data_IF_490692357853
#
_entry.id   IF_490692357853
#
_cell.length_a   1.000
_cell.length_b   1.000
_cell.length_c   1.000
_cell.angle_alpha   90.00
_cell.angle_beta   90.00
_cell.angle_gamma   90.00
#
_symmetry.space_group_name_H-M   'P 1'
#
loop_
_entity.id
_entity.type
_entity.pdbx_description
1 polymer ?
#
# COMPACT_ATOMS: atom_id res chain seq x y z
N UNK A 1 -2.39 -24.84 3.50
CA UNK A 1 -1.98 -23.55 3.64
C UNK A 1 -2.34 -21.93 4.01
N UNK A 2 -1.94 -21.58 4.48
CA UNK A 2 -3.14 -20.35 5.63
C UNK A 2 -3.36 -19.22 4.38
N UNK A 3 -4.62 -18.33 4.18
CA UNK A 3 -4.45 -17.34 3.38
C UNK A 3 -3.51 -16.39 3.25
N UNK A 4 -3.04 -15.99 4.14
CA UNK A 4 -1.67 -14.97 4.37
C UNK A 4 -0.42 -15.41 3.77
N UNK A 5 -0.27 -16.70 3.49
CA UNK A 5 0.75 -17.37 2.97
C UNK A 5 0.77 -17.30 1.20
N UNK A 6 -0.77 -17.70 1.25
CA UNK A 6 -1.34 -17.78 -0.18
C UNK A 6 -0.98 -16.78 -1.01
N UNK A 7 -1.65 -15.44 -0.06
CA UNK A 7 -1.47 -14.18 -0.52
C UNK A 7 -0.18 -13.58 -0.94
N UNK A 8 1.32 -13.80 -0.14
CA UNK A 8 2.28 -13.53 -0.45
C UNK A 8 3.04 -14.34 -1.23
N UNK A 9 2.29 -15.27 -1.92
CA UNK A 9 2.88 -16.46 -2.73
C UNK A 9 2.65 -15.60 -3.86
N UNK A 10 1.37 -15.83 -4.33
CA UNK A 10 0.45 -14.65 -5.29
C UNK A 10 1.46 -13.35 -5.36
N UNK A 11 1.60 -12.38 -4.32
CA UNK A 11 2.05 -10.84 -4.45
C UNK A 11 3.59 -11.49 -5.15
N UNK A 12 4.33 -12.14 -4.83
CA UNK A 12 5.62 -12.14 -5.65
C UNK A 12 5.58 -13.61 -6.49
N UNK A 13 5.05 -14.15 -6.93
CA UNK A 13 4.90 -14.59 -8.16
C UNK A 13 4.55 -14.03 -9.44
N UNK A 14 4.27 -12.86 -9.32
CA UNK A 14 4.18 -11.91 -10.70
C UNK A 14 5.49 -10.95 -10.58
N UNK A 15 6.32 -10.95 -9.71
CA UNK A 15 7.75 -10.27 -9.50
C UNK A 15 8.61 -9.73 -11.05
N UNK A 16 8.79 -8.90 -11.83
CA UNK A 16 9.57 -8.42 -12.53
C UNK A 16 10.86 -9.32 -12.42
N UNK A 17 11.18 -9.94 -13.31
CA UNK A 17 12.64 -10.47 -13.34
C UNK A 17 13.91 -9.84 -13.20
N UNK A 18 14.72 -9.59 -12.98
CA UNK A 18 15.80 -8.37 -12.87
C UNK A 18 15.81 -7.04 -12.53
N UNK A 19 14.97 -7.20 -11.83
CA UNK A 19 14.45 -5.80 -10.70
C UNK A 19 14.58 -5.87 -9.58
N UNK A 20 16.10 -5.11 -8.82
CA UNK A 20 16.61 -5.26 -7.53
C UNK A 20 15.77 -4.80 -6.44
N UNK A 21 14.55 -4.30 -6.58
CA UNK A 21 13.65 -3.65 -5.77
C UNK A 21 12.67 -5.39 -5.84
N UNK A 22 12.10 -5.28 -6.45
CA UNK A 22 11.29 -7.03 -6.69
C UNK A 22 11.73 -8.16 -5.82
N UNK A 23 13.34 -8.39 -6.39
CA UNK A 23 13.84 -9.43 -5.62
C UNK A 23 14.13 -9.23 -3.84
N UNK A 24 14.61 -8.11 -3.96
CA UNK A 24 14.59 -7.11 -2.57
C UNK A 24 13.31 -7.80 -1.48
N UNK A 25 12.26 -7.30 -1.86
CA UNK A 25 11.00 -7.53 -1.78
C UNK A 25 10.28 -9.28 -0.99
N UNK A 26 10.56 -9.85 -2.92
CA UNK A 26 10.45 -11.67 -2.43
C UNK A 26 11.53 -11.80 -1.49
N UNK A 27 13.08 -11.58 -1.25
CA UNK A 27 13.40 -11.96 -0.41
C UNK A 27 12.98 -11.34 0.75
N UNK A 28 12.37 -10.71 1.38
CA UNK A 28 11.86 -10.02 2.52
C UNK A 28 10.22 -11.10 3.12
N UNK A 29 9.51 -11.16 1.79
CA UNK A 29 8.39 -11.86 1.91
C UNK A 29 8.59 -13.46 2.03
N UNK A 30 9.36 -14.25 1.69
CA UNK A 30 9.97 -15.13 1.52
C UNK A 30 11.08 -15.77 2.64
N UNK A 31 11.54 -15.03 3.63
CA UNK A 31 12.50 -15.06 4.70
C UNK A 31 12.00 -14.52 5.94
N UNK A 32 11.18 -13.54 5.77
CA UNK A 32 10.51 -13.08 6.80
C UNK A 32 8.90 -13.24 7.16
N UNK A 33 7.98 -12.77 6.31
CA UNK A 33 6.68 -12.20 5.90
C UNK A 33 6.21 -14.11 6.15
N UNK A 34 6.60 -14.96 5.22
CA UNK A 34 5.76 -15.85 5.06
C UNK A 34 5.97 -17.07 6.30
N UNK A 35 7.43 -17.18 7.24
CA UNK A 35 7.39 -18.03 7.73
C UNK A 35 6.68 -17.63 9.13
N UNK A 36 6.72 -15.85 9.31
CA UNK A 36 6.54 -15.55 10.53
C UNK A 36 4.58 -15.62 10.07
N UNK A 37 4.65 -15.80 9.69
CA UNK A 37 2.81 -15.20 8.98
C UNK A 37 2.32 -13.90 9.55
N UNK A 38 3.07 -13.22 8.59
CA UNK A 38 1.95 -11.80 8.90
C UNK A 38 1.32 -11.71 8.12
N UNK A 39 0.05 -10.64 8.34
CA UNK A 39 -1.15 -10.66 7.35
C UNK A 39 -0.64 -9.77 6.52
N UNK A 40 -0.61 -9.63 5.05
CA UNK A 40 -0.95 -8.18 4.21
C UNK A 40 -1.65 -7.44 4.57
N UNK A 41 -2.56 -7.71 5.26
CA UNK A 41 -3.69 -6.41 5.45
C UNK A 41 -2.80 -5.54 7.10
N UNK A 42 -2.51 -5.95 7.40
CA UNK A 42 -2.36 -5.78 9.19
C UNK A 42 -0.63 -4.93 8.48
N UNK A 43 0.12 -5.73 7.97
CA UNK A 43 1.53 -4.73 7.53
C UNK A 43 0.80 -3.66 6.55
N UNK A 44 0.13 -3.76 5.40
CA UNK A 44 -0.46 -2.34 4.83
C UNK A 44 -0.49 -1.32 5.92
N UNK A 45 -1.78 -1.81 6.49
CA UNK A 45 -2.13 -0.68 7.65
C UNK A 45 -0.84 -0.14 8.62
N UNK A 46 0.21 -0.60 8.72
CA UNK A 46 1.57 -0.27 9.35
C UNK A 46 2.57 0.60 8.53
N UNK A 47 1.88 -0.15 7.27
CA UNK A 47 3.03 0.96 6.29
C UNK A 47 2.12 1.84 6.36
N UNK A 48 0.96 2.46 5.95
CA UNK A 48 -0.05 3.40 5.86
C UNK A 48 0.22 4.56 7.07
N UNK A 49 0.23 3.96 8.14
CA UNK A 49 0.63 4.71 9.93
C UNK A 49 2.26 5.31 9.92
N UNK A 50 3.21 4.23 9.49
CA UNK A 50 4.44 4.93 9.64
C UNK A 50 4.74 5.82 8.26
N UNK A 51 3.70 6.04 7.54
CA UNK A 51 4.22 7.06 6.19
C UNK A 51 2.94 8.43 6.13
N UNK A 52 2.94 8.43 7.50
CA UNK A 52 1.42 9.37 7.45
C UNK A 52 0.10 9.09 6.59
N UNK A 53 0.17 8.49 5.83
CA UNK A 53 -1.21 8.29 4.70
C UNK A 53 -2.49 8.17 5.69
N UNK A 54 -3.34 8.87 5.36
CA UNK A 54 -4.78 8.91 6.19
C UNK A 54 -4.86 7.20 5.63
N UNK A 55 -5.27 6.18 6.57
CA UNK A 55 -6.00 5.18 6.46
C UNK A 55 -7.09 5.24 5.45
N UNK A 56 -6.98 5.01 4.49
CA UNK A 56 -8.04 4.39 3.62
C UNK A 56 -8.42 3.91 4.10
N UNK A 57 -9.84 3.31 3.93
CA UNK A 57 -11.24 2.83 4.96
C UNK A 57 -10.87 1.18 4.65
N UNK A 58 -9.73 0.72 4.83
CA UNK A 58 -9.28 -0.65 5.64
C UNK A 58 -9.95 -1.54 6.38
N UNK A 59 -10.81 -0.30 6.81
CA UNK A 59 -11.46 -0.90 8.37
C UNK A 59 -10.52 -2.14 9.47
N UNK A 60 -9.17 -1.77 9.21
CA UNK A 60 -7.90 -2.87 9.40
C UNK A 60 -7.10 -1.28 10.33
N UNK A 61 -6.84 -1.67 11.53
CA UNK A 61 -6.21 -0.28 12.37
C UNK A 61 -4.72 -0.78 12.28
N UNK A 62 -3.61 -0.05 11.98
CA UNK A 62 -2.40 -0.61 12.24
C UNK A 62 -1.86 -0.97 13.73
N UNK A 63 -1.20 -1.88 13.85
CA UNK A 63 -0.72 -2.46 15.29
C UNK A 63 -0.52 -0.97 16.51
N UNK A 64 -0.70 -1.30 17.72
CA UNK A 64 -0.35 -0.34 18.96
C UNK A 64 1.28 0.07 18.29
N UNK A 65 2.17 -0.91 18.33
CA UNK A 65 3.55 -0.42 18.41
C UNK A 65 3.72 0.62 16.92
N UNK A 66 3.07 0.16 15.79
CA UNK A 66 3.00 1.10 14.39
C UNK A 66 2.88 2.14 14.95
N UNK A 67 1.18 2.13 15.60
CA UNK A 67 0.37 3.43 15.67
C UNK A 67 1.35 4.07 16.89
N UNK A 68 1.88 3.90 17.68
CA UNK A 68 3.02 4.51 18.54
C UNK A 68 4.02 4.92 18.09
N UNK A 69 4.66 4.28 17.03
CA UNK A 69 5.59 4.97 16.42
C UNK A 69 5.42 6.42 15.37
N UNK A 70 4.50 5.95 14.74
CA UNK A 70 3.63 7.06 14.02
C UNK A 70 3.18 8.17 14.81
N UNK A 71 2.64 8.06 16.06
CA UNK A 71 2.24 9.09 17.24
C UNK A 71 3.45 9.99 17.57
N UNK A 72 4.81 9.65 17.50
CA UNK A 72 6.32 9.81 17.90
C UNK A 72 7.19 10.32 17.12
N UNK A 73 6.86 10.26 16.06
CA UNK A 73 8.00 10.67 15.05
C UNK A 73 9.23 10.72 15.34
N UNK A 74 9.44 9.39 15.93
CA UNK A 74 10.42 8.97 16.20
C UNK A 74 10.42 7.20 15.88
N UNK A 75 11.43 7.39 14.62
CA UNK A 75 11.29 5.80 14.13
C UNK A 75 12.73 5.37 14.80
N UNK A 76 12.43 4.04 15.50
CA UNK A 76 13.88 3.00 15.83
C UNK A 76 14.60 3.05 14.85
N UNK A 77 15.78 3.60 14.96
CA UNK A 77 17.18 3.81 14.59
C UNK A 77 18.15 2.72 13.90
N UNK A 78 17.64 2.19 12.93
CA UNK A 78 18.82 1.39 11.98
C UNK A 78 18.39 0.08 12.14
N UNK A 79 16.84 0.21 11.60
CA UNK A 79 15.96 -0.44 11.47
C UNK A 79 15.18 -0.28 9.79
N UNK A 80 15.13 -0.92 8.83
CA UNK A 80 14.72 -0.70 7.45
C UNK A 80 12.92 -0.58 7.79
N UNK A 81 12.34 0.45 7.03
CA UNK A 81 10.57 0.73 6.92
C UNK A 81 10.24 -0.58 6.66
N UNK A 82 10.31 -1.85 5.58
CA UNK A 82 9.93 -2.56 5.54
C UNK A 82 9.29 -3.77 7.12
N UNK A 83 10.61 -3.82 8.06
CA UNK A 83 10.94 -4.41 9.52
C UNK A 83 10.03 -3.08 10.13
N UNK A 84 9.97 -2.41 10.10
CA UNK A 84 9.06 -1.33 10.94
C UNK A 84 7.59 -1.85 11.03
N UNK A 85 7.22 -2.49 9.51
CA UNK A 85 5.84 -2.08 9.32
C UNK A 85 5.30 -3.95 9.57
N UNK A 86 6.20 -4.93 9.50
CA UNK A 86 6.39 -6.40 9.38
C UNK A 86 6.16 -6.51 11.15
N UNK A 87 7.28 -5.76 11.83
CA UNK A 87 7.82 -6.31 13.26
C UNK A 87 7.91 -5.01 14.03
N UNK A 88 6.53 -4.24 13.87
CA UNK A 88 7.03 -3.40 15.32
C UNK A 88 7.07 -3.21 16.35
N UNK A 89 6.61 -4.31 16.85
CA UNK A 89 6.50 -4.62 18.66
C UNK A 89 8.06 -4.84 18.70
N UNK A 90 9.02 -5.46 17.85
CA UNK A 90 10.35 -6.37 17.89
C UNK A 90 11.03 -4.50 17.99
N UNK A 91 10.61 -3.99 16.89
CA UNK A 91 11.60 -2.74 17.17
C UNK A 91 11.08 -1.67 18.30
N UNK A 92 10.37 -2.09 18.71
CA UNK A 92 9.96 -0.71 20.39
C UNK A 92 10.36 -1.71 20.99
N UNK A 93 10.22 -2.79 21.39
CA UNK A 93 11.11 -4.04 22.49
C UNK A 93 12.68 -3.51 22.36
N UNK A 94 13.59 -3.50 21.49
CA UNK A 94 14.59 -3.68 21.00
C UNK A 94 15.15 -2.50 21.81
N UNK A 95 14.56 -1.39 21.07
CA UNK A 95 15.15 0.00 21.75
C UNK A 95 14.36 0.80 23.00
N UNK A 96 13.56 -0.48 23.27
CA UNK A 96 13.17 -0.36 25.28
C UNK A 96 14.32 -0.56 25.81
N UNK A 97 15.08 -1.46 25.42
CA UNK A 97 15.68 -2.31 26.14
C UNK A 97 17.05 -1.44 26.77
N UNK A 98 17.11 -1.04 27.72
CA UNK A 98 18.51 -0.27 28.89
C UNK A 98 19.80 -1.29 29.70
N UNK A 99 20.77 -0.34 29.66
CA UNK A 99 21.64 -0.87 30.86
C UNK A 99 22.48 -2.14 30.78
N UNK A 100 22.18 -3.46 31.62
CA UNK A 100 22.75 -4.52 31.59
C UNK A 100 21.72 -5.43 30.34
N UNK A 101 20.85 -5.20 30.56
CA UNK A 101 20.01 -6.35 29.57
C UNK A 101 19.98 -5.91 28.17
N UNK A 102 19.88 -4.48 28.01
CA UNK A 102 20.64 -4.69 26.61
C UNK A 102 21.59 -4.76 26.27
N UNK A 103 22.83 -5.15 27.01
CA UNK A 103 24.36 -5.65 26.63
C UNK A 103 24.17 -7.01 26.23
N UNK A 104 23.06 -7.68 27.24
CA UNK A 104 22.99 -9.13 26.99
C UNK A 104 22.70 -9.77 25.68
N UNK A 105 21.39 -8.21 25.44
CA UNK A 105 20.60 -8.40 24.20
C UNK A 105 21.86 -8.59 22.56
N UNK A 106 22.33 -6.91 22.86
CA UNK A 106 23.16 -7.19 22.13
C UNK A 106 24.44 -8.06 21.57
N UNK A 107 24.86 -8.72 22.72
CA UNK A 107 25.85 -9.63 22.59
C UNK A 107 25.06 -11.00 21.93
N UNK A 108 24.06 -11.51 22.64
CA UNK A 108 23.28 -12.40 22.19
C UNK A 108 22.98 -12.47 20.57
N UNK A 109 22.51 -11.56 20.27
CA UNK A 109 22.22 -11.04 18.81
C UNK A 109 23.51 -11.45 18.07
N UNK A 110 24.78 -10.61 18.50
CA UNK A 110 25.81 -10.53 17.60
C UNK A 110 26.45 -12.13 17.88
N UNK A 111 26.46 -13.04 18.71
CA UNK A 111 27.01 -14.33 18.63
C UNK A 111 26.07 -15.14 18.02
N UNK A 112 24.73 -14.93 17.93
CA UNK A 112 23.68 -16.18 17.06
C UNK A 112 23.78 -15.33 15.01
N UNK A 113 23.82 -14.00 14.86
CA UNK A 113 23.87 -13.76 13.40
C UNK A 113 25.19 -13.96 13.33
N UNK A 114 26.53 -14.13 13.97
CA UNK A 114 27.59 -14.88 13.59
C UNK A 114 27.95 -16.56 13.27
N UNK A 115 26.98 -17.31 13.72
CA UNK A 115 26.90 -18.34 13.77
C UNK A 115 26.16 -18.54 11.87
N UNK A 116 25.16 -17.57 12.34
CA UNK A 116 23.89 -18.16 10.95
C UNK A 116 24.68 -17.08 9.54
N UNK A 117 25.95 -17.07 10.05
CA UNK A 117 26.52 -16.29 8.46
C UNK A 117 26.95 -14.73 8.46
N UNK A 118 26.30 -14.20 9.23
CA UNK A 118 27.00 -12.65 9.39
C UNK A 118 28.02 -12.63 9.45
N UNK A 119 29.17 -11.98 8.83
CA UNK A 119 30.72 -11.34 8.67
C UNK A 119 30.56 -10.93 10.28
N UNK A 120 31.43 -11.38 10.94
CA UNK A 120 31.44 -10.72 12.73
C UNK A 120 31.64 -8.93 12.79
N UNK A 121 31.78 -8.18 11.53
CA UNK A 121 31.75 -6.99 11.51
C UNK A 121 31.07 -6.32 10.42
N UNK A 122 29.96 -7.15 10.37
CA UNK A 122 28.75 -6.65 9.23
C UNK A 122 27.50 -6.31 10.39
N UNK A 123 27.07 -6.26 11.42
CA UNK A 123 25.72 -6.39 11.93
C UNK A 123 25.22 -5.17 11.15
N UNK A 124 25.34 -3.91 10.84
CA UNK A 124 24.96 -3.40 9.93
C UNK A 124 25.02 -3.56 8.80
N UNK A 125 24.35 -3.13 7.32
CA UNK A 125 24.35 -3.39 6.14
C UNK A 125 25.19 -2.04 5.83
N UNK A 126 25.08 -1.69 3.95
CA UNK A 126 25.88 -0.67 3.64
C UNK A 126 24.75 0.57 3.89
N UNK A 127 24.26 0.44 3.84
CA UNK A 127 23.03 1.53 4.48
C UNK A 127 23.15 1.99 5.81
N UNK A 128 23.03 1.26 6.62
CA UNK A 128 23.40 1.79 8.14
C UNK A 128 22.40 1.08 8.77
N UNK A 129 21.24 0.03 8.20
CA UNK A 129 20.38 -1.03 8.71
C UNK A 129 21.01 -2.18 9.90
N UNK A 130 20.43 -2.45 10.60
CA UNK A 130 20.89 -3.86 10.53
C UNK A 130 20.95 -5.20 9.81
N UNK A 131 21.39 -5.64 9.35
CA UNK A 131 21.71 -6.74 8.50
C UNK A 131 20.60 -7.55 8.53
N UNK A 132 20.23 -8.33 7.69
CA UNK A 132 18.86 -9.48 7.29
C UNK A 132 19.39 -10.65 8.53
N UNK A 133 20.49 -10.86 8.64
CA UNK A 133 20.36 -12.40 10.01
C UNK A 133 20.41 -11.36 10.99
N UNK A 134 20.87 -10.08 11.26
CA UNK A 134 20.52 -9.99 12.70
C UNK A 134 19.20 -9.12 12.46
N UNK A 135 18.21 -9.03 11.93
CA UNK A 135 16.77 -8.39 11.86
C UNK A 135 16.31 -9.92 12.31
N UNK A 136 16.93 -11.18 12.02
CA UNK A 136 15.85 -12.64 12.18
C UNK A 136 16.20 -13.55 13.44
N UNK A 137 17.26 -12.91 13.61
CA UNK A 137 17.91 -13.40 15.57
C UNK A 137 17.31 -12.43 16.41
N UNK A 138 16.89 -11.17 15.96
CA UNK A 138 16.01 -10.57 17.02
C UNK A 138 14.83 -11.39 17.11
N UNK A 139 13.95 -11.09 15.89
CA UNK A 139 12.78 -11.85 15.80
C UNK A 139 12.54 -13.31 16.82
N UNK A 140 13.35 -13.98 16.89
CA UNK A 140 13.56 -15.01 17.44
C UNK A 140 14.06 -15.09 18.95
N UNK A 141 14.86 -14.11 19.38
CA UNK A 141 14.78 -13.47 20.82
C UNK A 141 13.89 -13.11 21.27
N UNK A 142 13.20 -12.46 20.17
CA UNK A 142 11.93 -11.61 20.87
C UNK A 142 10.99 -12.75 21.64
N UNK A 143 10.31 -13.51 20.33
CA UNK A 143 9.74 -14.59 20.80
C UNK A 143 10.16 -15.63 21.48
N UNK A 144 11.11 -15.81 21.87
CA UNK A 144 11.77 -16.43 23.29
C UNK A 144 11.41 -16.33 24.47
N UNK A 145 11.31 -14.65 24.50
CA UNK A 145 11.50 -14.05 25.95
C UNK A 145 10.38 -13.37 26.35
N UNK A 146 10.02 -13.06 25.49
CA UNK A 146 8.65 -12.30 25.65
C UNK A 146 6.86 -13.59 25.62
N UNK A 147 7.16 -14.69 25.36
CA UNK A 147 6.42 -15.52 24.82
C UNK A 147 5.15 -14.96 24.03
N UNK A 148 4.78 -13.85 23.62
CA UNK A 148 3.81 -13.18 23.08
C UNK A 148 4.02 -13.23 21.30
N UNK A 149 2.33 -13.44 20.95
CA UNK A 149 2.68 -13.19 19.31
C UNK A 149 2.75 -12.10 18.84
N UNK A 150 3.73 -12.22 17.45
CA UNK A 150 3.62 -11.24 16.74
C UNK A 150 2.48 -10.07 16.69
N UNK A 151 2.57 -9.05 16.99
CA UNK A 151 1.30 -8.23 16.49
C UNK A 151 0.75 -8.00 14.84
N UNK A 152 1.62 -8.62 14.28
CA UNK A 152 1.52 -8.77 12.71
C UNK A 152 1.20 -9.96 12.38
N UNK A 153 0.86 -10.88 13.11
CA UNK A 153 0.35 -12.45 12.63
C UNK A 153 -1.25 -12.29 12.82
N UNK A 154 -1.96 -12.72 11.80
CA UNK A 154 -3.18 -12.91 12.09
C UNK A 154 -3.95 -13.59 13.22
N UNK A 155 -4.82 -12.80 13.96
CA UNK A 155 -5.91 -13.62 15.06
C UNK A 155 -5.95 -15.04 14.44
N UNK A 156 -6.73 -16.03 15.18
CA UNK A 156 -6.60 -17.37 15.19
C UNK A 156 -7.82 -17.78 15.23
N UNK A 157 -8.85 -16.40 14.93
CA UNK A 157 -10.25 -16.69 14.55
C UNK A 157 -10.97 -16.71 13.42
N UNK A 158 -9.99 -16.58 12.13
CA UNK A 158 -10.16 -16.94 10.63
C UNK A 158 -10.08 -18.14 9.93
N UNK A 159 -10.24 -18.92 10.88
CA UNK A 159 -9.35 -20.60 10.22
C UNK A 159 -10.26 -21.89 10.46
N UNK A 160 -11.42 -21.68 10.52
CA UNK A 160 -12.32 -22.95 10.44
C UNK A 160 -13.22 -22.23 9.54
N UNK A 161 -13.55 -23.41 8.07
CA UNK A 161 -14.39 -23.52 7.20
C UNK A 161 -15.36 -23.76 7.92
N UNK A 162 -16.10 -22.75 8.22
CA UNK A 162 -17.71 -23.74 8.61
C UNK A 162 -18.82 -23.34 7.66
N UNK A 163 -19.47 -24.47 7.44
CA UNK A 163 -20.62 -24.56 6.34
C UNK A 163 -21.94 -23.62 6.64
N UNK A 164 -22.44 -22.88 6.31
CA UNK A 164 -23.22 -22.65 5.73
C UNK A 164 -24.17 -22.58 6.84
N UNK A 165 -24.65 -20.97 7.28
CA UNK A 165 -25.81 -20.17 7.17
C UNK A 165 -26.08 -19.03 7.84
N UNK A 166 -25.98 -18.10 7.45
CA UNK A 166 -26.15 -16.29 7.81
C UNK A 166 -25.43 -15.77 8.97
N UNK A 167 -25.03 -14.82 7.98
CA UNK A 167 -24.82 -12.82 8.74
C UNK A 167 -23.38 -12.86 8.84
N UNK A 168 -22.49 -12.58 7.70
CA UNK A 168 -21.78 -11.21 7.33
C UNK A 168 -20.81 -11.84 6.44
N UNK A 169 -21.25 -11.48 4.96
CA UNK A 169 -20.20 -11.48 3.73
C UNK A 169 -19.12 -10.46 4.31
N UNK A 170 -18.00 -10.92 3.96
CA UNK A 170 -16.66 -10.43 3.47
C UNK A 170 -16.95 -10.38 1.81
N UNK A 171 -17.77 -9.75 1.03
CA UNK A 171 -17.65 -10.16 -0.20
C UNK A 171 -16.65 -9.83 -0.54
N UNK A 172 -15.68 -10.51 -1.56
CA UNK A 172 -14.67 -10.16 -2.36
C UNK A 172 -15.52 -9.41 -3.51
N UNK A 173 -15.25 -8.15 -3.71
CA UNK A 173 -15.78 -7.19 -4.53
C UNK A 173 -15.59 -8.03 -6.02
N UNK A 174 -16.94 -8.39 -6.87
CA UNK A 174 -16.76 -8.96 -8.22
C UNK A 174 -16.42 -8.36 -9.17
N UNK A 175 -15.32 -8.08 -9.84
CA UNK A 175 -14.95 -6.99 -11.55
C UNK A 175 -15.70 -6.42 -11.52
N UNK A 176 -16.96 -6.13 -11.61
CA UNK A 176 -17.76 -5.50 -12.31
C UNK A 176 -17.95 -4.20 -11.02
N UNK A 177 -17.90 -4.76 -9.49
CA UNK A 177 -18.41 -3.90 -8.51
C UNK A 177 -17.13 -3.18 -8.28
N UNK A 178 -15.96 -3.72 -8.83
CA UNK A 178 -14.75 -3.04 -8.33
C UNK A 178 -14.36 -2.03 -9.58
N UNK A 179 -14.62 -1.55 -11.32
CA UNK A 179 -14.98 -1.24 -11.96
C UNK A 179 -16.02 -0.09 -11.05
N UNK A 180 -17.15 -0.42 -10.92
CA UNK A 180 -18.27 0.72 -10.37
C UNK A 180 -17.49 1.50 -9.24
N UNK A 181 -16.76 0.91 -8.37
CA UNK A 181 -16.34 1.61 -7.05
C UNK A 181 -15.11 2.88 -7.87
N UNK A 182 -14.10 2.18 -8.62
CA UNK A 182 -13.14 2.80 -9.43
C UNK A 182 -14.07 4.41 -10.05
N UNK A 183 -14.96 4.00 -10.68
CA UNK A 183 -15.65 5.11 -11.26
C UNK A 183 -16.16 6.11 -10.64
N UNK A 184 -16.92 5.70 -9.47
CA UNK A 184 -17.56 6.66 -8.42
C UNK A 184 -16.39 7.26 -7.64
N UNK A 185 -15.18 6.54 -7.18
CA UNK A 185 -14.12 7.17 -6.10
C UNK A 185 -13.48 8.33 -7.57
N UNK A 186 -12.92 7.62 -8.96
CA UNK A 186 -12.67 8.92 -9.31
C UNK A 186 -13.58 10.11 -10.02
N UNK A 187 -14.53 9.69 -10.01
CA UNK A 187 -15.67 11.32 -10.15
C UNK A 187 -15.57 11.81 -9.07
N UNK A 188 -15.63 11.24 -7.75
CA UNK A 188 -15.82 12.02 -6.72
C UNK A 188 -14.48 13.05 -6.15
N UNK A 189 -12.99 12.45 -6.32
CA UNK A 189 -11.98 12.88 -6.72
C UNK A 189 -12.14 14.17 -7.57
N UNK A 190 -12.15 13.80 -8.78
CA UNK A 190 -11.96 15.32 -9.44
C UNK A 190 -12.83 15.96 -9.53
N UNK A 191 -14.37 16.24 -9.20
CA UNK A 191 -15.08 17.21 -8.60
C UNK A 191 -14.96 17.66 -7.12
N UNK A 192 -13.86 17.18 -6.28
CA UNK A 192 -13.90 17.72 -5.08
C UNK A 192 -12.47 18.51 -5.63
N UNK A 193 -11.78 18.21 -6.50
CA UNK A 193 -10.25 18.51 -6.88
C UNK A 193 -11.25 20.25 -7.73
N UNK A 194 -11.88 20.32 -8.71
CA UNK A 194 -12.62 20.96 -9.53
C UNK A 194 -13.46 22.10 -8.53
N UNK A 195 -14.15 21.53 -7.56
CA UNK A 195 -15.42 22.42 -6.73
C UNK A 195 -13.70 23.48 -5.40
N UNK A 196 -13.09 22.42 -4.40
CA UNK A 196 -12.14 22.94 -3.36
C UNK A 196 -11.21 23.59 -3.68
N UNK A 197 -10.71 22.88 -5.20
CA UNK A 197 -9.37 23.26 -5.57
C UNK A 197 -8.80 24.18 -6.67
N UNK A 198 -10.37 24.08 -7.40
CA UNK A 198 -10.38 24.36 -9.37
C UNK A 198 -9.58 25.74 -9.79
N UNK A 199 -8.85 26.63 -9.04
CA UNK A 199 -8.17 27.54 -9.16
C UNK A 199 -6.75 27.25 -9.30
N UNK A 200 -6.61 26.09 -8.51
CA UNK A 200 -4.90 25.44 -8.91
C UNK A 200 -4.53 24.62 -10.30
N UNK A 201 -6.02 24.25 -10.94
CA UNK A 201 -6.01 23.32 -12.12
C UNK A 201 -6.01 23.90 -13.15
N UNK A 202 -5.10 23.97 -14.06
CA UNK A 202 -5.17 24.38 -15.95
C UNK A 202 -6.06 23.85 -16.54
N UNK A 203 -6.61 22.57 -16.34
CA UNK A 203 -7.41 22.29 -17.21
C UNK A 203 -7.71 20.85 -16.33
N UNK A 204 -8.17 20.03 -17.48
CA UNK A 204 -9.12 18.29 -16.73
C UNK A 204 -7.88 17.53 -16.54
N UNK A 205 -6.84 17.80 -17.66
CA UNK A 205 -5.72 16.36 -17.29
C UNK A 205 -4.72 16.47 -15.88
N UNK A 206 -4.51 17.41 -15.52
CA UNK A 206 -3.49 17.65 -14.29
C UNK A 206 -5.06 16.83 -12.80
N UNK A 207 -6.15 17.58 -13.08
CA UNK A 207 -7.17 16.55 -12.14
C UNK A 207 -7.33 15.60 -12.37
N UNK A 208 -7.59 14.76 -13.56
CA UNK A 208 -7.38 13.10 -13.72
C UNK A 208 -6.18 12.71 -12.87
N UNK A 209 -5.55 13.14 -13.22
CA UNK A 209 -3.84 12.73 -12.66
C UNK A 209 -4.15 12.50 -11.00
N UNK A 210 -4.61 13.55 -10.59
CA UNK A 210 -4.89 13.63 -9.11
C UNK A 210 -5.43 12.05 -9.11
N UNK A 211 -6.23 12.36 -9.06
CA UNK A 211 -8.19 11.53 -9.03
C UNK A 211 -7.98 10.35 -9.07
N UNK A 212 -6.87 9.94 -10.08
CA UNK A 212 -6.29 8.13 -10.65
C UNK A 212 -5.04 8.04 -9.73
N UNK A 213 -4.09 9.40 -9.19
CA UNK A 213 -3.37 8.77 -7.93
C UNK A 213 -3.59 8.69 -6.60
N UNK A 214 -5.04 9.32 -6.44
CA UNK A 214 -5.52 8.96 -5.01
C UNK A 214 -6.26 7.63 -5.34
N UNK A 215 -6.70 7.18 -6.40
CA UNK A 215 -7.50 6.17 -6.54
C UNK A 215 -6.39 5.02 -6.59
N UNK A 216 -5.33 4.90 -7.46
CA UNK A 216 -4.43 3.70 -7.97
C UNK A 216 -3.12 4.15 -6.95
N UNK A 217 -3.23 5.13 -5.52
CA UNK A 217 -1.35 5.43 -5.18
C UNK A 217 -1.00 3.82 -4.42
N UNK A 218 -1.58 3.01 -4.24
CA UNK A 218 -0.90 1.58 -3.87
C UNK A 218 -0.26 0.89 -5.28
N UNK A 219 -1.09 0.94 -6.53
CA UNK A 219 -0.31 0.28 -7.31
C UNK A 219 0.60 1.57 -8.29
N UNK A 220 0.79 2.55 -8.08
CA UNK A 220 1.54 3.62 -8.76
C UNK A 220 3.04 3.99 -7.76
N UNK A 221 2.21 4.11 -6.52
CA UNK A 221 3.51 4.51 -5.62
C UNK A 221 4.49 3.78 -4.53
N UNK A 222 3.41 2.29 -4.62
CA UNK A 222 4.03 1.25 -3.69
C UNK A 222 4.96 0.54 -4.74
N UNK A 223 3.24 -0.43 -5.36
CA UNK A 223 3.55 -1.70 -6.23
C UNK A 223 4.22 -1.35 -7.42
N UNK A 224 4.46 0.04 -7.76
CA UNK A 224 5.10 0.14 -9.17
C UNK A 224 4.65 -0.41 -9.86
N UNK A 225 3.26 -1.79 -10.27
CA UNK A 225 3.36 -1.74 -11.34
C UNK A 225 2.47 -1.28 -11.82
N UNK A 226 2.17 -0.39 -12.28
CA UNK A 226 1.71 1.04 -13.17
C UNK A 226 2.02 2.35 -13.12
N UNK A 227 3.16 2.17 -14.04
CA UNK A 227 3.64 3.19 -14.27
C UNK A 227 2.93 5.16 -13.77
N UNK A 228 3.52 5.69 -13.01
CA UNK A 228 3.27 7.08 -12.74
C UNK A 228 3.12 8.01 -14.41
N UNK A 229 4.35 7.63 -15.55
CA UNK A 229 3.99 7.80 -16.54
C UNK A 229 2.82 7.70 -17.42
N UNK A 230 2.42 6.42 -17.07
CA UNK A 230 0.99 5.93 -17.62
C UNK A 230 -0.49 6.13 -17.51
N UNK A 231 -0.40 6.77 -16.03
CA UNK A 231 -1.48 7.56 -15.14
C UNK A 231 -1.38 9.07 -16.23
N UNK A 232 -0.35 9.01 -16.50
CA UNK A 232 -0.52 11.09 -17.03
C UNK A 232 -0.72 10.85 -18.40
N UNK A 233 -0.03 9.74 -18.85
CA UNK A 233 -0.89 9.71 -20.65
C UNK A 233 -2.34 8.83 -20.39
N UNK A 234 -2.80 8.69 -20.01
CA UNK A 234 -3.95 8.04 -19.66
C UNK A 234 -4.89 9.54 -18.99
N UNK A 235 -4.93 10.37 -18.69
CA UNK A 235 -5.05 11.64 -18.42
C UNK A 235 -4.60 12.57 -19.25
N UNK A 236 -3.79 12.41 -20.29
CA UNK A 236 -3.50 13.39 -21.33
C UNK A 236 -4.28 13.23 -22.38
N UNK A 237 -4.96 11.31 -22.77
CA UNK A 237 -5.34 11.23 -23.84
C UNK A 237 -6.85 11.10 -23.49
N UNK A 238 -7.17 11.12 -22.57
CA UNK A 238 -8.60 10.82 -21.86
C UNK A 238 -9.10 12.79 -21.62
N UNK A 239 -8.29 13.48 -21.21
CA UNK A 239 -8.69 15.05 -21.24
C UNK A 239 -9.45 15.97 -21.95
N UNK A 240 -9.38 15.40 -23.80
CA UNK A 240 -10.46 15.39 -24.87
C UNK A 240 -11.81 15.12 -25.30
N UNK A 241 -11.67 14.15 -24.72
CA UNK A 241 -12.98 13.31 -24.66
C UNK A 241 -14.21 13.79 -24.69
N UNK A 242 -14.98 13.25 -24.97
CA UNK A 242 -16.58 13.90 -24.92
C UNK A 242 -16.83 13.59 -23.42
N UNK A 243 -16.58 12.42 -22.49
CA UNK A 243 -16.08 12.44 -21.23
C UNK A 243 -15.19 11.89 -20.72
N UNK A 244 -14.49 13.09 -19.72
CA UNK A 244 -13.37 12.50 -19.94
C UNK A 244 -12.81 11.66 -18.64
N UNK A 245 -14.46 11.73 -17.83
CA UNK A 245 -13.86 10.77 -16.44
C UNK A 245 -13.92 9.52 -16.98
N UNK A 246 -15.35 9.32 -17.96
CA UNK A 246 -15.38 7.79 -18.81
C UNK A 246 -14.03 7.04 -19.09
N UNK A 247 -13.74 8.22 -20.19
CA UNK A 247 -12.71 7.41 -20.93
C UNK A 247 -11.85 7.31 -19.84
N UNK A 248 -11.20 7.95 -18.95
CA UNK A 248 -10.19 7.75 -18.11
C UNK A 248 -10.09 6.39 -17.47
N UNK A 249 -11.68 6.79 -16.78
CA UNK A 249 -11.86 5.06 -15.97
C UNK A 249 -11.27 3.89 -16.94
N UNK A 250 -11.92 3.73 -18.29
CA UNK A 250 -11.78 2.56 -18.92
C UNK A 250 -10.24 2.18 -18.66
N UNK A 251 -9.31 3.30 -19.47
CA UNK A 251 -8.28 2.88 -19.88
C UNK A 251 -7.74 2.97 -18.47
N UNK A 252 -7.52 3.28 -17.09
CA UNK A 252 -7.25 2.84 -16.06
C UNK A 252 -8.00 1.40 -15.52
N UNK A 253 -8.64 0.87 -15.57
CA UNK A 253 -9.52 -0.34 -15.73
C UNK A 253 -8.44 -0.83 -16.68
N UNK A 254 -8.14 -1.29 -17.89
CA UNK A 254 -7.54 -1.64 -18.49
C UNK A 254 -5.66 -2.01 -17.78
N UNK A 255 -5.18 -1.08 -17.42
CA UNK A 255 -4.00 -1.12 -16.60
C UNK A 255 -4.38 -1.75 -15.84
N UNK A 256 -5.08 -1.84 -14.46
CA UNK A 256 -4.90 -2.34 -13.56
C UNK A 256 -5.44 -4.12 -13.96
N UNK A 257 -6.35 -4.51 -14.41
CA UNK A 257 -5.94 -5.68 -15.39
C UNK A 257 -5.40 -6.14 -16.05
N UNK A 258 -4.29 -5.62 -16.59
CA UNK A 258 -3.32 -5.72 -17.19
C UNK A 258 -1.97 -5.90 -16.15
N UNK A 259 -2.14 -5.31 -14.85
CA UNK A 259 -1.11 -5.72 -13.67
C UNK A 259 -1.28 -6.81 -13.02
N UNK A 260 -2.54 -6.99 -13.36
CA UNK A 260 -2.96 -8.53 -12.45
C UNK A 260 -2.96 -9.75 -13.34
N UNK A 261 -3.22 -9.13 -14.26
CA UNK A 261 -3.27 -10.57 -15.48
C UNK A 261 -2.46 -11.02 -16.33
N UNK A 262 -1.47 -9.76 -16.77
CA UNK A 262 -0.26 -9.89 -17.70
C UNK A 262 -0.49 -9.38 -18.91
N UNK A 263 0.72 -9.02 -19.53
CA UNK A 263 0.62 -8.24 -20.86
C UNK A 263 -0.08 -9.11 -22.10
N UNK A 264 -0.08 -10.01 -21.74
CA UNK A 264 -0.55 -11.50 -22.73
C UNK A 264 -1.76 -11.16 -23.17
N UNK A 265 -2.90 -10.61 -22.31
CA UNK A 265 -4.03 -10.78 -22.05
C UNK A 265 -4.86 -9.29 -22.66
N UNK A 266 -3.79 -8.25 -23.01
CA UNK A 266 -4.31 -6.74 -22.82
C UNK A 266 -5.36 -6.61 -23.97
N UNK A 267 -5.56 -7.43 -25.33
CA UNK A 267 -6.21 -7.33 -26.05
C UNK A 267 -7.70 -7.72 -25.67
N UNK A 268 -7.90 -8.78 -24.90
CA UNK A 268 -9.14 -9.56 -23.87
C UNK A 268 -9.54 -8.43 -23.20
N UNK A 269 -8.60 -7.86 -22.32
CA UNK A 269 -8.88 -6.62 -21.35
C UNK A 269 -9.59 -5.66 -21.94
N UNK A 270 -8.92 -5.54 -22.98
CA UNK A 270 -9.48 -3.88 -23.83
C UNK A 270 -10.91 -4.38 -24.37
N UNK A 271 -11.06 -5.26 -24.51
CA UNK A 271 -12.37 -5.59 -25.04
C UNK A 271 -13.93 -5.92 -24.34
N UNK A 272 -13.02 -6.53 -22.87
CA UNK A 272 -13.98 -6.27 -21.66
C UNK A 272 -14.08 -5.12 -21.18
N UNK A 273 -13.03 -4.84 -20.60
CA UNK A 273 -13.64 -2.73 -20.35
C UNK A 273 -14.40 -2.13 -21.54
N UNK A 274 -14.31 -2.44 -22.77
CA UNK A 274 -15.15 -1.80 -23.65
C UNK A 274 -16.47 -1.94 -23.65
N UNK A 275 -16.83 -3.64 -23.23
CA UNK A 275 -18.10 -3.99 -23.18
C UNK A 275 -18.62 -3.17 -21.66
N UNK A 276 -17.83 -2.16 -20.52
CA UNK A 276 -18.46 -1.75 -19.50
C UNK A 276 -18.56 -0.36 -20.00
N UNK A 277 -18.26 0.05 -20.61
CA UNK A 277 -18.06 1.43 -20.71
C UNK A 277 -19.69 2.40 -20.91
N UNK A 278 -20.78 1.75 -21.03
CA UNK A 278 -21.77 2.15 -20.56
C UNK A 278 -22.24 2.13 -19.08
N UNK A 279 -22.04 1.15 -18.42
CA UNK A 279 -21.67 1.05 -17.13
C UNK A 279 -21.15 2.21 -16.12
N UNK A 280 -19.49 2.29 -16.53
CA UNK A 280 -19.11 3.15 -16.38
C UNK A 280 -19.66 4.82 -16.53
N UNK A 281 -20.47 5.13 -17.49
CA UNK A 281 -20.89 6.40 -17.39
C UNK A 281 -22.43 6.55 -16.47
N UNK A 282 -22.74 5.46 -16.37
CA UNK A 282 -23.88 5.40 -15.86
C UNK A 282 -23.65 5.56 -14.63
N UNK A 283 -22.30 5.14 -13.71
CA UNK A 283 -22.74 5.08 -12.17
C UNK A 283 -21.67 6.43 -12.05
N UNK A 284 -20.70 6.91 -13.32
CA UNK A 284 -20.38 8.46 -13.37
C UNK A 284 -21.10 9.42 -13.73
N UNK A 285 -22.37 9.00 -14.33
CA UNK A 285 -23.41 10.57 -14.15
C UNK A 285 -24.16 10.27 -12.81
N UNK A 286 -24.58 8.94 -12.39
CA UNK A 286 -25.27 9.01 -10.83
C UNK A 286 -24.20 9.50 -9.74
N UNK A 287 -23.00 9.30 -9.67
CA UNK A 287 -21.85 10.19 -8.92
C UNK A 287 -22.33 11.45 -8.63
N UNK A 288 -22.03 11.79 -10.13
CA UNK A 288 -22.65 13.73 -10.48
C UNK A 288 -23.25 14.16 -9.55
N UNK A 289 -24.64 13.45 -10.17
CA UNK A 289 -25.29 13.82 -9.25
C UNK A 289 -25.77 14.17 -8.21
N UNK A 290 -25.45 12.90 -7.08
CA UNK A 290 -25.45 12.85 -5.65
C UNK A 290 -24.11 13.28 -5.15
N UNK A 291 -23.28 14.01 -5.43
CA UNK A 291 -22.17 14.88 -5.11
C UNK A 291 -21.93 15.54 -3.94
N UNK A 292 -23.23 16.10 -3.47
CA UNK A 292 -23.92 16.91 -2.83
C UNK A 292 -23.74 16.74 -1.46
N UNK A 293 -23.63 15.26 -1.14
CA UNK A 293 -23.46 14.43 0.72
C UNK A 293 -22.68 13.68 1.32
N UNK A 294 -21.49 13.67 0.81
CA UNK A 294 -20.01 12.77 1.70
C UNK A 294 -18.65 13.27 2.11
N UNK A 295 -18.65 13.64 2.85
CA UNK A 295 -17.61 14.31 3.82
C UNK A 295 -15.87 13.09 3.46
N UNK A 296 -16.18 11.91 3.14
CA UNK A 296 -15.37 10.66 3.24
C UNK A 296 -14.05 10.72 2.47
N UNK A 297 -13.96 11.57 1.04
CA UNK A 297 -13.05 11.93 0.88
C UNK A 297 -11.86 13.33 0.54
N UNK A 298 -12.45 13.95 1.42
CA UNK A 298 -11.68 15.39 1.13
C UNK A 298 -10.47 15.56 2.05
N UNK A 299 -10.22 14.22 2.77
CA UNK A 299 -9.24 14.11 3.31
C UNK A 299 -7.91 14.13 2.77
N UNK A 300 -8.30 12.73 1.76
CA UNK A 300 -6.78 12.35 1.08
C UNK A 300 -6.86 13.16 -0.09
N UNK A 301 -7.65 14.02 -0.21
CA UNK A 301 -7.58 15.19 -1.24
C UNK A 301 -6.74 16.45 -0.50
N UNK A 302 -7.07 16.82 0.27
CA UNK A 302 -6.86 17.72 1.13
C UNK A 302 -5.27 17.49 1.87
N UNK A 303 -4.69 16.72 2.34
CA UNK A 303 -3.40 16.15 2.38
C UNK A 303 -2.62 15.90 1.08
N UNK A 304 -3.12 15.92 -0.13
CA UNK A 304 -2.47 15.63 -1.42
C UNK A 304 -2.24 17.18 -1.66
N UNK A 305 -3.09 17.75 -1.60
CA UNK A 305 -2.99 19.74 -2.11
C UNK A 305 -2.39 19.78 -1.14
N UNK A 306 -2.45 19.90 -0.07
CA UNK A 306 -1.55 21.19 1.25
C UNK A 306 -0.34 20.81 1.85
N UNK A 307 -0.34 18.99 1.84
CA UNK A 307 0.73 18.43 2.47
C UNK A 307 2.12 18.68 2.24
N UNK A 308 3.49 19.14 2.71
CA UNK A 308 4.75 19.59 1.74
C UNK A 308 5.55 18.59 0.65
N UNK A 309 5.17 17.25 1.91
CA UNK A 309 5.74 15.94 0.80
C UNK A 309 5.53 15.56 -0.49
N UNK A 310 3.87 15.69 -0.90
CA UNK A 310 3.57 15.92 -2.04
C UNK A 310 3.83 16.97 -3.07
N UNK A 311 4.35 18.78 -2.49
CA UNK A 311 4.62 19.19 -3.53
C UNK A 311 5.87 19.03 -4.40
N UNK A 312 6.40 18.01 -4.88
CA UNK A 312 7.25 17.24 -6.01
C UNK A 312 6.42 16.89 -7.00
N UNK A 313 5.63 16.08 -6.34
CA UNK A 313 4.74 15.38 -7.49
C UNK A 313 3.51 16.38 -8.22
N UNK A 314 2.90 17.75 -6.99
CA UNK A 314 1.90 18.62 -7.57
C UNK A 314 2.73 19.25 -8.90
N UNK A 315 4.29 19.59 -8.27
CA UNK A 315 4.82 20.08 -8.94
C UNK A 315 5.01 19.22 -10.60
N UNK A 316 5.28 18.63 -10.82
CA UNK A 316 5.66 17.43 -11.68
C UNK A 316 4.36 17.21 -12.67
N UNK A 317 3.17 17.51 -11.72
CA UNK A 317 1.70 17.42 -12.49
C UNK A 317 1.37 18.93 -12.78
N UNK A 318 1.90 20.06 -12.94
CA UNK A 318 1.67 21.19 -13.04
C UNK A 318 0.59 22.15 -12.16
N UNK A 319 0.76 21.40 -11.05
CA UNK A 319 -0.47 22.02 -9.96
C UNK A 319 -0.01 23.03 -9.45
N UNK A 320 -0.74 24.62 -9.62
CA UNK A 320 -0.06 25.58 -9.13
C UNK A 320 -0.04 25.87 -7.62
N UNK A 321 0.72 26.32 -7.03
CA UNK A 321 1.39 26.62 -5.57
C UNK A 321 0.07 26.91 -5.06
N UNK A 322 0.00 26.53 -3.58
CA UNK A 322 -1.16 28.01 -2.48
C UNK A 322 -0.82 29.19 -2.49
N UNK A 323 -1.48 29.88 -3.16
CA UNK A 323 -1.22 31.55 -2.97
C UNK A 323 -0.98 32.29 -1.45
#
# INVERSE_FOLDING_TARGET
MNINTRIWENSIAGLPKDDQQAEQFEHYAREFFIPDSIAPSVYLANVDALMEQAAEESGVQPTPSAAKMALSMQHPIGFPTWFLAAYPDIALWFTSQDGPDRKAIDAEVTRRSTASGAAANHLVDENGFFSHPVLRTLIDLYRERMTSVLECIAPDADLQEESAADSTDEQALTAQQAVDLMAANITRYERELATSYGDRFTGMRPRLTVAGLLQLGYYILVDHVIPLATLVQASDESASADDPVVEFVERLEIEVFCAEGGEGERKRIEEACHLLRSRILDVVLQTRSDFEETPSLTQATSNFMELPQFEPLRQAIGIRPSS
#
